data_IF_785724115546
#
_entry.id   IF_785724115546
#
_cell.length_a   1.000
_cell.length_b   1.000
_cell.length_c   1.000
_cell.angle_alpha   90.00
_cell.angle_beta   90.00
_cell.angle_gamma   90.00
#
_symmetry.space_group_name_H-M   'P 1'
#
loop_
_entity.id
_entity.type
_entity.pdbx_description
1 polymer ?
#
# COMPACT_ATOMS: atom_id res chain seq x y z
N UNK A 1 18.33 16.17 -8.52
CA UNK A 1 19.06 14.56 -8.35
C UNK A 1 19.56 13.67 -9.21
N UNK A 2 20.59 12.96 -9.39
CA UNK A 2 21.03 12.45 -10.24
C UNK A 2 20.20 11.11 -10.37
N UNK A 3 19.41 10.96 -11.42
CA UNK A 3 18.69 9.62 -11.69
C UNK A 3 19.87 8.48 -12.54
N UNK A 4 20.79 8.68 -12.70
CA UNK A 4 22.03 7.53 -13.11
C UNK A 4 22.31 6.76 -11.86
N UNK A 5 22.71 8.13 -10.75
CA UNK A 5 23.34 7.44 -9.67
C UNK A 5 22.36 6.92 -8.61
N UNK A 6 20.77 7.20 -8.77
CA UNK A 6 19.73 6.80 -8.07
C UNK A 6 19.59 5.16 -8.87
N UNK A 7 19.47 5.23 -9.87
CA UNK A 7 19.33 4.06 -10.68
C UNK A 7 20.75 2.79 -10.41
N UNK A 8 21.60 3.17 -10.25
CA UNK A 8 22.88 2.36 -9.65
C UNK A 8 22.40 1.75 -8.33
N UNK A 9 22.32 2.71 -7.46
CA UNK A 9 22.11 2.12 -6.05
C UNK A 9 20.94 1.78 -5.49
N UNK A 10 19.59 1.62 -6.77
CA UNK A 10 18.94 0.46 -6.45
C UNK A 10 18.33 -0.41 -7.20
N UNK A 11 19.62 -0.43 -8.43
CA UNK A 11 19.36 -1.50 -9.07
C UNK A 11 19.92 -3.04 -8.65
N UNK A 12 18.25 -3.89 -10.00
CA UNK A 12 18.56 -5.04 -9.23
C UNK A 12 17.72 -5.40 -7.72
N UNK A 13 17.10 -4.58 -7.23
CA UNK A 13 15.87 -4.98 -6.13
C UNK A 13 14.83 -4.50 -6.24
N UNK A 14 14.15 -5.41 -5.31
CA UNK A 14 12.16 -5.52 -5.45
C UNK A 14 11.71 -3.60 -5.18
N UNK A 15 10.95 -3.82 -5.23
CA UNK A 15 9.89 -2.29 -5.52
C UNK A 15 10.34 -2.23 -3.66
N UNK A 16 10.00 -3.24 -2.69
CA UNK A 16 10.16 -2.81 -1.25
C UNK A 16 11.61 -3.03 -0.70
N UNK A 17 12.65 -3.61 -1.48
CA UNK A 17 13.71 -3.09 -1.22
C UNK A 17 14.39 -1.75 -1.78
N UNK A 18 13.75 -1.15 -2.60
CA UNK A 18 14.07 0.15 -3.36
C UNK A 18 13.67 1.05 -1.97
N UNK A 19 11.91 0.91 -1.88
CA UNK A 19 11.85 1.56 -0.94
C UNK A 19 12.28 1.95 0.66
N UNK A 20 12.80 0.61 1.03
CA UNK A 20 13.36 0.57 2.48
C UNK A 20 14.91 1.09 2.05
N UNK A 21 15.40 0.95 1.18
CA UNK A 21 16.48 1.67 0.98
C UNK A 21 16.36 3.21 0.86
N UNK A 22 16.03 3.97 -0.16
CA UNK A 22 14.85 5.18 0.35
C UNK A 22 14.78 5.90 1.17
N UNK A 23 13.97 5.20 2.11
CA UNK A 23 13.67 5.16 3.78
C UNK A 23 15.07 5.31 4.29
N UNK A 24 15.72 4.91 4.52
CA UNK A 24 16.94 4.43 5.13
C UNK A 24 17.86 5.96 4.58
N UNK A 25 18.44 6.10 3.66
CA UNK A 25 19.36 7.36 3.33
C UNK A 25 18.19 8.56 3.44
N UNK A 26 16.72 8.72 4.04
CA UNK A 26 16.45 9.89 4.62
C UNK A 26 15.18 10.57 3.59
N UNK A 27 14.82 9.80 2.57
CA UNK A 27 13.84 10.00 1.86
C UNK A 27 12.22 10.22 2.56
N UNK A 28 11.01 10.64 2.41
CA UNK A 28 10.01 10.66 2.60
C UNK A 28 9.55 9.30 1.82
N UNK A 29 8.31 9.01 2.49
CA UNK A 29 7.12 7.85 2.10
C UNK A 29 6.60 8.29 0.85
N UNK A 30 6.45 9.55 0.45
CA UNK A 30 5.71 10.12 -0.74
C UNK A 30 6.85 10.07 -2.02
N UNK A 31 8.08 11.14 -1.61
CA UNK A 31 8.92 11.03 -2.31
C UNK A 31 9.95 9.58 -2.83
N UNK A 32 9.80 8.20 -2.06
CA UNK A 32 10.18 7.26 -2.16
C UNK A 32 9.77 7.02 -3.35
N UNK A 33 8.47 6.71 -2.96
CA UNK A 33 7.84 6.08 -3.77
C UNK A 33 7.57 6.79 -5.59
N UNK A 34 7.40 8.09 -5.44
CA UNK A 34 8.18 8.95 -6.95
C UNK A 34 8.84 8.38 -7.35
N UNK A 35 10.13 8.20 -6.42
CA UNK A 35 11.39 8.08 -7.50
C UNK A 35 11.55 6.85 -7.69
N UNK A 36 10.79 5.64 -7.43
CA UNK A 36 10.63 4.20 -7.80
C UNK A 36 9.66 4.32 -9.30
N UNK A 37 8.63 5.04 -8.77
CA UNK A 37 8.46 5.16 -10.13
C UNK A 37 8.61 5.82 -11.42
N UNK A 38 9.36 6.86 -11.17
CA UNK A 38 10.74 7.61 -12.16
C UNK A 38 11.66 6.36 -12.68
N UNK A 39 12.08 5.71 -11.70
CA UNK A 39 13.33 4.68 -12.43
C UNK A 39 12.70 3.29 -12.88
N UNK A 40 11.79 2.46 -12.22
CA UNK A 40 11.29 1.42 -12.80
C UNK A 40 10.07 2.20 -14.09
N UNK A 41 9.74 2.85 -14.46
CA UNK A 41 8.71 3.47 -15.44
C UNK A 41 7.30 2.25 -14.66
N UNK A 42 7.04 2.20 -13.39
CA UNK A 42 5.78 1.59 -13.10
C UNK A 42 5.16 2.63 -12.42
N UNK A 43 3.72 2.39 -12.40
CA UNK A 43 2.83 3.12 -11.51
C UNK A 43 2.28 2.30 -9.88
N UNK A 44 2.85 2.94 -9.00
CA UNK A 44 2.46 2.29 -8.01
C UNK A 44 1.14 2.77 -7.27
N UNK A 45 0.53 1.62 -6.71
CA UNK A 45 -0.93 1.96 -6.50
C UNK A 45 -0.67 2.84 -4.75
N UNK A 46 -1.51 4.07 -5.29
CA UNK A 46 -1.55 4.80 -4.24
C UNK A 46 -2.88 4.50 -3.39
N UNK A 47 -2.97 5.22 -2.21
CA UNK A 47 -4.11 4.70 -1.27
C UNK A 47 -5.49 5.35 -2.45
N UNK A 48 -5.44 6.93 -2.58
CA UNK A 48 -6.27 7.47 -3.79
C UNK A 48 -6.69 6.68 -4.72
N UNK A 49 -5.65 5.54 -5.06
CA UNK A 49 -6.25 4.77 -6.15
C UNK A 49 -7.26 3.57 -5.81
N UNK A 50 -7.56 3.32 -4.37
CA UNK A 50 -8.53 2.42 -4.08
C UNK A 50 -9.81 2.34 -4.29
N UNK A 51 -10.68 1.86 -4.76
CA UNK A 51 -11.72 1.66 -5.10
C UNK A 51 -12.11 0.98 -3.67
N UNK A 52 -13.13 2.05 -3.11
CA UNK A 52 -13.95 1.44 -1.80
C UNK A 52 -15.73 1.06 -1.78
N UNK A 53 -15.63 0.33 -1.95
CA UNK A 53 -17.25 -0.28 -1.83
C UNK A 53 -17.91 -0.32 -0.97
N UNK A 54 -19.31 -0.49 -0.12
CA UNK A 54 -20.00 -1.21 0.68
C UNK A 54 -19.30 -2.23 1.16
N UNK A 55 -18.93 -2.73 2.22
CA UNK A 55 -18.80 -3.85 2.59
C UNK A 55 -19.91 -4.90 2.79
N UNK A 56 -19.97 -6.12 2.51
CA UNK A 56 -20.82 -7.41 2.30
C UNK A 56 -21.07 -7.51 3.35
N UNK A 57 -20.46 -7.42 4.85
CA UNK A 57 -20.99 -7.43 5.80
C UNK A 57 -22.55 -5.73 6.20
N UNK A 58 -22.91 -5.47 5.49
CA UNK A 58 -23.51 -3.98 5.97
C UNK A 58 -24.76 -4.44 5.81
N UNK A 59 -25.62 -4.91 6.66
CA UNK A 59 -27.00 -5.69 6.80
C UNK A 59 -27.25 -4.78 8.78
N UNK A 60 -26.67 -4.50 9.42
CA UNK A 60 -26.89 -3.87 10.18
C UNK A 60 -27.00 -2.11 10.62
N UNK A 61 -26.80 -1.65 9.56
CA UNK A 61 -26.96 -0.36 9.18
C UNK A 61 -25.78 0.51 9.48
N UNK A 62 -25.04 -0.34 9.81
CA UNK A 62 -23.58 0.59 10.55
C UNK A 62 -22.91 0.61 9.13
N UNK A 63 -21.75 1.23 8.64
CA UNK A 63 -21.23 1.67 7.35
C UNK A 63 -20.03 1.55 7.39
N UNK A 64 -19.70 -0.09 6.53
CA UNK A 64 -18.39 -0.45 6.62
C UNK A 64 -18.16 -0.31 5.41
N UNK A 65 -16.44 -0.24 5.23
CA UNK A 65 -15.93 -0.39 3.03
C UNK A 65 -14.94 -1.36 3.30
N UNK A 66 -14.94 -1.57 2.01
CA UNK A 66 -13.80 -2.44 1.39
C UNK A 66 -13.35 -1.88 0.21
N UNK A 67 -12.09 -1.96 -0.03
CA UNK A 67 -11.41 -2.39 -1.31
C UNK A 67 -10.58 -3.64 -1.70
N UNK A 68 -10.98 -4.13 -2.76
CA UNK A 68 -9.79 -5.18 -3.40
C UNK A 68 -9.23 -4.71 -4.54
N UNK A 69 -7.87 -5.24 -4.73
CA UNK A 69 -7.32 -5.56 -5.93
C UNK A 69 -6.37 -6.65 -5.87
N UNK A 70 -5.73 -6.63 -7.04
CA UNK A 70 -4.41 -7.34 -7.62
C UNK A 70 -3.42 -6.88 -8.66
N UNK A 71 -2.07 -7.17 -7.88
CA UNK A 71 -0.80 -6.44 -8.41
C UNK A 71 0.16 -7.76 -8.48
N UNK A 72 0.18 -7.98 -10.00
CA UNK A 72 0.92 -8.77 -10.24
C UNK A 72 0.81 -10.39 -10.06
N UNK A 73 -1.11 -10.38 -9.91
CA UNK A 73 -1.68 -11.71 -9.96
C UNK A 73 -1.68 -12.02 -7.99
N UNK A 74 -1.43 -11.17 -7.67
CA UNK A 74 -1.26 -10.80 -5.73
C UNK A 74 -2.97 -10.45 -5.35
N UNK A 75 -3.47 -10.66 -4.58
CA UNK A 75 -4.29 -10.05 -4.04
C UNK A 75 -4.39 -9.17 -3.34
N UNK A 76 -5.50 -7.81 -2.96
CA UNK A 76 -4.68 -7.69 -1.48
C UNK A 76 -6.51 -7.26 -1.37
N UNK A 77 -6.56 -6.62 -0.16
CA UNK A 77 -7.89 -6.25 0.86
C UNK A 77 -7.72 -5.41 1.64
N UNK A 78 -8.66 -4.06 1.73
CA UNK A 78 -8.58 -3.21 2.70
C UNK A 78 -9.57 -2.84 3.41
N UNK A 79 -9.94 -3.05 4.30
CA UNK A 79 -11.22 -2.61 5.24
C UNK A 79 -11.50 -1.98 6.34
N UNK A 80 -12.51 -0.91 6.20
CA UNK A 80 -12.56 -0.36 7.75
C UNK A 80 -14.06 -0.06 8.11
N UNK A 81 -14.05 0.48 9.53
CA UNK A 81 -15.47 0.84 9.77
C UNK A 81 -16.02 0.06 10.69
N UNK A 82 -17.25 0.18 11.36
CA UNK A 82 -17.56 -0.57 12.88
C UNK A 82 -17.11 -1.65 13.00
N UNK A 83 -16.61 -2.45 14.04
CA UNK A 83 -16.46 -4.00 14.38
C UNK A 83 -15.61 -4.49 13.41
N UNK A 84 -14.64 -3.55 12.41
CA UNK A 84 -13.19 -3.96 11.59
C UNK A 84 -12.26 -3.54 12.20
N UNK A 85 -10.74 -4.05 11.71
CA UNK A 85 -9.34 -3.32 12.54
C UNK A 85 -9.01 -1.91 12.21
N UNK A 86 -10.09 -1.24 12.16
CA UNK A 86 -9.95 0.27 11.65
C UNK A 86 -11.08 0.93 11.56
N UNK A 87 -11.01 2.66 11.58
CA UNK A 87 -12.41 3.42 11.13
C UNK A 87 -12.99 3.35 10.40
N UNK A 88 -12.11 3.07 9.07
CA UNK A 88 -11.81 3.41 8.15
C UNK A 88 -12.05 5.04 7.15
N UNK A 89 -11.77 6.18 8.27
CA UNK A 89 -11.73 7.33 7.99
C UNK A 89 -9.87 7.68 7.88
N UNK A 90 -9.24 7.20 9.11
CA UNK A 90 -7.88 7.55 9.64
C UNK A 90 -6.98 5.95 9.76
N UNK A 91 -8.02 4.91 10.06
CA UNK A 91 -7.03 3.90 10.06
C UNK A 91 -7.96 2.70 9.28
N UNK A 92 -6.91 1.84 8.93
CA UNK A 92 -7.44 0.73 7.92
C UNK A 92 -7.10 -0.59 8.31
N UNK A 93 -7.39 -1.87 7.98
CA UNK A 93 -7.37 -3.67 8.68
C UNK A 93 -6.59 -3.95 6.88
N UNK A 94 -5.39 -4.67 6.65
CA UNK A 94 -5.09 -4.60 5.48
C UNK A 94 -4.74 -6.36 5.38
N UNK A 95 -5.69 -6.86 4.30
CA UNK A 95 -4.30 -8.25 4.32
C UNK A 95 -4.24 -8.25 2.81
N UNK A 96 -3.25 -9.06 2.45
CA UNK A 96 -2.83 -9.54 1.25
C UNK A 96 -2.73 -10.77 1.02
N UNK A 97 -2.40 -11.74 0.15
CA UNK A 97 -1.59 -13.17 -0.13
C UNK A 97 -0.44 -13.60 0.77
N UNK A 98 0.58 -12.41 0.79
CA UNK A 98 1.94 -12.40 1.31
C UNK A 98 1.99 -12.45 2.44
N UNK A 99 0.71 -11.78 3.75
CA UNK A 99 0.72 -11.95 4.97
C UNK A 99 -0.09 -13.15 5.71
N UNK A 100 0.31 -13.49 7.00
CA UNK A 100 -0.31 -14.44 7.52
C UNK A 100 -1.67 -14.41 7.77
N UNK A 101 -2.27 -13.13 8.72
CA UNK A 101 -3.16 -12.67 8.45
C UNK A 101 -3.52 -11.17 8.47
N UNK A 102 -4.54 -10.37 8.98
CA UNK A 102 -4.96 -9.05 8.65
C UNK A 102 -3.92 -8.38 9.32
N UNK A 103 -3.35 -7.10 9.29
CA UNK A 103 -3.20 -5.80 10.00
C UNK A 103 -3.97 -4.83 10.55
N UNK A 104 -4.29 -4.89 11.38
CA UNK A 104 -5.49 -3.69 11.92
C UNK A 104 -4.77 -1.99 12.15
N UNK A 105 -5.85 -1.26 12.22
CA UNK A 105 -5.58 0.18 13.24
C UNK A 105 -4.46 0.46 12.06
N UNK A 106 -3.94 0.85 11.17
CA UNK A 106 -2.59 1.19 10.28
C UNK A 106 -3.32 2.78 9.39
N UNK A 107 -2.23 3.47 9.08
CA UNK A 107 -2.84 4.63 8.50
C UNK A 107 -2.95 4.66 6.94
N UNK A 108 -3.49 5.12 6.15
CA UNK A 108 -3.03 4.96 4.77
C UNK A 108 -1.70 4.84 4.40
N UNK A 109 -0.91 6.07 5.12
CA UNK A 109 0.67 6.15 4.83
C UNK A 109 1.20 4.42 4.54
N UNK A 110 0.50 3.40 5.88
CA UNK A 110 1.32 2.12 5.91
C UNK A 110 0.72 1.11 5.17
N UNK A 111 -1.13 1.58 4.45
CA UNK A 111 -1.68 0.91 3.71
C UNK A 111 -0.78 0.94 2.71
N UNK A 112 -0.22 1.52 1.76
CA UNK A 112 0.22 1.83 0.43
C UNK A 112 2.13 1.00 0.90
N UNK A 113 2.38 1.15 2.20
CA UNK A 113 3.63 0.69 2.25
C UNK A 113 3.69 -0.96 2.30
N UNK A 114 2.13 -1.48 2.58
CA UNK A 114 2.21 -3.01 2.76
C UNK A 114 1.77 -3.39 1.33
N UNK A 115 0.73 -2.60 0.46
CA UNK A 115 0.61 -2.63 -1.10
C UNK A 115 1.78 -2.92 -1.85
N UNK A 116 2.92 -2.06 -1.64
CA UNK A 116 4.24 -2.22 -2.64
C UNK A 116 4.62 -3.30 -2.28
N UNK A 117 4.59 -4.01 -1.19
CA UNK A 117 5.03 -5.83 -1.06
C UNK A 117 4.89 -6.39 -2.53
N UNK A 118 4.14 -6.50 -3.01
CA UNK A 118 3.31 -7.04 -4.22
C UNK A 118 3.69 -6.97 -5.15
N UNK A 119 4.75 -5.86 -5.88
CA UNK A 119 5.49 -5.50 -6.69
C UNK A 119 6.01 -6.60 -7.03
#
# INVERSE_FOLDING_TARGET
MNIEKVKTFLGGKSVLEMYNDLIMVGCTHDKSLTIIETITDKRLVRFVDLHFMDHPANFDNKKRIHAKGEINGKWYSVVGGPNLGGDGINTFEVLTEKLEGPIPHISKEEVEKIIIDLY
#
